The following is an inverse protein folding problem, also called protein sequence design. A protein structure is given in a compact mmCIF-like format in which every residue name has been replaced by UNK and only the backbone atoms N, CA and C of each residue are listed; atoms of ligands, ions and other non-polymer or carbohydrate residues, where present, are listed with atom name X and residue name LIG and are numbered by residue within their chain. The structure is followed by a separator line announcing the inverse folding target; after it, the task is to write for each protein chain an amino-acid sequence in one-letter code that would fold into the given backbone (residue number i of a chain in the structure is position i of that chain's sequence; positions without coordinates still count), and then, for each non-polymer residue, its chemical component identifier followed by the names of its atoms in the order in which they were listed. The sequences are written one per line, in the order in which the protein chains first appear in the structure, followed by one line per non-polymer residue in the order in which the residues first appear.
data_IF_732963674256
#
_entry.id   IF_732963674256
#
_cell.length_a   1.000
_cell.length_b   1.000
_cell.length_c   1.000
_cell.angle_alpha   90.00
_cell.angle_beta   90.00
_cell.angle_gamma   90.00
#
_symmetry.space_group_name_H-M   'P 1'
#
loop_
_entity.id
_entity.type
_entity.pdbx_description
1 polymer ?
#
# COMPACT_ATOMS: atom_id res chain seq x y z
N UNK A 1 2.38 -3.86 -9.78
CA UNK A 1 2.47 -5.65 -8.61
C UNK A 1 3.65 -5.34 -7.60
N UNK A 2 4.85 -4.79 -7.53
CA UNK A 2 5.85 -4.87 -6.25
C UNK A 2 5.65 -4.18 -5.50
N UNK A 3 5.03 -2.94 -5.52
CA UNK A 3 4.70 -2.13 -4.50
C UNK A 3 3.73 -2.69 -3.72
N UNK A 4 2.49 -3.47 -4.20
CA UNK A 4 1.66 -4.11 -3.30
C UNK A 4 1.73 -5.63 -2.38
N UNK A 5 3.07 -5.92 -3.20
CA UNK A 5 3.45 -7.14 -2.27
C UNK A 5 4.58 -6.47 -1.40
N UNK A 6 5.15 -5.37 -1.39
CA UNK A 6 6.03 -5.00 -0.16
C UNK A 6 5.08 -4.37 0.58
N UNK A 7 3.91 -3.51 0.45
CA UNK A 7 2.97 -3.28 1.44
C UNK A 7 2.57 -4.34 2.19
N UNK A 8 1.89 -5.11 1.66
CA UNK A 8 1.38 -6.41 1.92
C UNK A 8 2.57 -7.14 3.31
N UNK A 9 3.39 -7.03 2.59
CA UNK A 9 4.48 -7.82 3.50
C UNK A 9 4.51 -6.89 4.71
N UNK A 10 4.87 -5.59 4.83
CA UNK A 10 5.15 -4.79 5.84
C UNK A 10 3.59 -5.03 7.22
N UNK A 11 2.88 -4.62 5.90
CA UNK A 11 1.71 -4.72 7.36
C UNK A 11 1.54 -5.75 8.00
N UNK A 12 2.16 -7.04 7.43
CA UNK A 12 1.94 -8.38 8.14
C UNK A 12 2.74 -8.58 9.14
N UNK A 13 3.88 -7.73 8.77
CA UNK A 13 4.87 -7.79 10.19
C UNK A 13 4.44 -7.37 11.20
N UNK A 14 3.31 -5.98 11.28
CA UNK A 14 3.06 -5.22 11.96
C UNK A 14 3.87 -4.41 12.81
N UNK A 15 5.08 -4.30 12.13
CA UNK A 15 6.44 -3.17 12.86
C UNK A 15 5.83 -1.95 12.74
N UNK A 16 5.55 -1.36 11.69
CA UNK A 16 4.81 -0.50 10.70
C UNK A 16 3.28 -0.09 11.01
N UNK A 17 3.16 0.81 11.67
CA UNK A 17 1.40 1.51 11.25
C UNK A 17 0.83 1.39 9.98
N UNK A 18 -0.04 0.53 9.49
CA UNK A 18 -0.49 0.53 8.57
C UNK A 18 -0.70 1.71 7.54
N UNK A 19 -0.77 2.78 7.99
CA UNK A 19 -1.62 4.25 7.34
C UNK A 19 -0.08 4.54 6.72
N UNK A 20 0.96 4.31 7.33
CA UNK A 20 2.34 4.89 6.81
C UNK A 20 2.69 3.98 5.66
N UNK A 21 2.59 2.72 5.54
CA UNK A 21 2.88 1.52 4.78
C UNK A 21 2.15 2.20 3.79
N UNK A 22 0.49 2.36 3.68
CA UNK A 22 0.16 3.34 2.72
C UNK A 22 0.54 4.10 2.14
N UNK A 23 0.38 5.37 2.88
CA UNK A 23 1.31 6.56 2.04
C UNK A 23 2.20 6.40 1.81
N UNK A 24 3.31 5.37 1.87
CA UNK A 24 4.86 5.25 1.52
C UNK A 24 4.26 4.55 -0.28
N UNK A 25 3.59 3.41 0.23
CA UNK A 25 3.08 2.89 -1.02
C UNK A 25 2.42 3.34 -2.26
N UNK A 26 1.55 4.83 -1.96
CA UNK A 26 1.09 5.60 -3.16
C UNK A 26 2.26 6.56 -3.26
N UNK A 27 3.52 6.61 -2.76
CA UNK A 27 4.40 7.82 -3.06
C UNK A 27 4.60 6.96 -4.40
N UNK A 28 5.47 5.38 -3.68
CA UNK A 28 5.93 4.51 -4.82
C UNK A 28 5.30 4.75 -5.90
N UNK A 29 3.79 4.83 -6.01
CA UNK A 29 2.94 4.40 -7.03
C UNK A 29 2.97 5.53 -8.22
N UNK A 30 3.14 6.99 -7.51
CA UNK A 30 3.42 7.69 -8.13
C UNK A 30 4.59 8.05 -8.65
N UNK A 31 5.53 7.47 -7.88
CA UNK A 31 7.11 7.85 -8.62
C UNK A 31 7.12 6.79 -9.68
N UNK A 32 6.65 5.59 -9.60
CA UNK A 32 7.26 4.67 -10.85
C UNK A 32 5.86 3.93 -11.19
N UNK A 33 4.72 4.37 -11.10
CA UNK A 33 3.69 3.58 -12.35
C UNK A 33 2.64 5.02 -12.33
N UNK A 34 2.75 6.20 -12.49
CA UNK A 34 2.02 7.11 -12.49
C UNK A 34 0.61 7.86 -11.85
N UNK A 35 -0.39 8.57 -12.09
CA UNK A 35 -1.04 9.18 -11.06
C UNK A 35 -2.49 7.71 -10.66
N UNK A 36 -2.80 7.33 -12.35
CA UNK A 36 -4.14 6.34 -12.35
C UNK A 36 -3.53 5.04 -11.28
N UNK A 37 -2.71 4.73 -11.04
CA UNK A 37 -1.77 3.77 -10.36
C UNK A 37 -2.01 3.76 -8.70
N UNK A 38 -1.83 5.35 -8.54
CA UNK A 38 -2.39 5.31 -7.06
C UNK A 38 -3.61 5.17 -6.53
N UNK A 39 -4.45 6.01 -7.14
CA UNK A 39 -6.17 5.56 -6.85
C UNK A 39 -6.39 3.99 -6.96
N UNK A 40 -5.78 3.01 -7.81
CA UNK A 40 -5.52 1.42 -7.95
C UNK A 40 -4.61 0.79 -6.63
N UNK A 41 -3.99 1.53 -6.42
CA UNK A 41 -3.22 1.00 -4.98
C UNK A 41 -3.41 1.33 -3.28
N UNK A 42 -4.39 2.66 -3.85
CA UNK A 42 -4.90 2.72 -2.64
C UNK A 42 -6.00 1.82 -2.25
N UNK A 43 -7.10 1.81 -3.30
CA UNK A 43 -8.35 0.58 -2.89
C UNK A 43 -8.14 -0.53 -2.51
N UNK A 44 -7.23 -0.94 -3.34
CA UNK A 44 -6.42 -2.24 -3.05
C UNK A 44 -5.87 -2.70 -1.66
N UNK A 45 -5.12 -1.61 -0.81
CA UNK A 45 -4.24 -1.66 0.41
C UNK A 45 -5.77 -1.46 1.42
N UNK A 46 -6.38 -0.74 0.93
CA UNK A 46 -7.56 -0.35 2.12
C UNK A 46 -8.15 -1.59 2.39
N UNK A 47 -8.53 -2.27 0.88
CA UNK A 47 -8.99 -3.53 1.21
C UNK A 47 -8.54 -4.21 2.06
N UNK A 48 -7.02 -4.45 2.37
CA UNK A 48 -6.21 -5.11 2.92
C UNK A 48 -6.33 -5.00 4.40
N UNK A 49 -5.97 -3.43 4.54
CA UNK A 49 -6.28 -3.26 6.03
C UNK A 49 -7.18 -3.39 6.66
N UNK A 50 -8.75 -2.65 5.98
CA UNK A 50 -10.00 -3.79 6.60
C UNK A 50 -10.07 -5.23 6.71
N UNK A 51 -9.33 -6.04 5.96
CA UNK A 51 -9.33 -7.53 6.18
C UNK A 51 -7.98 -7.95 7.35
N UNK A 52 -7.24 -7.44 7.60
CA UNK A 52 -6.63 -7.40 8.76
C UNK A 52 -6.42 -6.89 10.36
N UNK A 53 -7.63 -5.53 10.30
CA UNK A 53 -8.03 -5.10 11.35
C UNK A 53 -9.55 -6.52 12.05
#
# INVERSE_FOLDING_TARGET
RNILRLAVCEMLEGQTPHAVVIDEALELARRFAGEESVAFVNGVLDAVHRSLS
#
